data_IF_497685672530
#
_entry.id   IF_497685672530
#
_cell.length_a   1.000
_cell.length_b   1.000
_cell.length_c   1.000
_cell.angle_alpha   90.00
_cell.angle_beta   90.00
_cell.angle_gamma   90.00
#
_symmetry.space_group_name_H-M   'P 1'
#
loop_
_entity.id
_entity.type
_entity.pdbx_description
1 polymer ?
#
# COMPACT_ATOMS: atom_id res chain seq x y z
N UNK A 1 -8.10 -9.76 44.17
CA UNK A 1 -7.73 -8.60 43.47
C UNK A 1 -8.98 -7.72 43.32
N UNK A 2 -8.24 -6.55 43.26
CA UNK A 2 -9.37 -5.33 42.73
C UNK A 2 -9.53 -5.64 41.37
N UNK A 3 -11.08 -5.47 40.34
CA UNK A 3 -11.84 -5.83 39.10
C UNK A 3 -10.79 -5.21 38.22
N UNK A 4 -9.86 -3.76 38.75
CA UNK A 4 -9.05 -2.80 38.23
C UNK A 4 -7.90 -3.44 38.29
N UNK A 5 -6.60 -4.19 38.81
CA UNK A 5 -5.85 -4.89 38.30
C UNK A 5 -5.94 -6.29 37.17
N UNK A 6 -7.28 -6.64 37.69
CA UNK A 6 -7.75 -8.05 36.39
C UNK A 6 -7.99 -7.20 35.15
N UNK A 7 -8.35 -6.09 34.78
CA UNK A 7 -8.96 -5.48 33.97
C UNK A 7 -7.37 -4.92 32.96
N UNK A 8 -6.32 -4.50 34.08
CA UNK A 8 -5.40 -3.24 34.03
C UNK A 8 -4.46 -5.17 33.12
N UNK A 9 -4.00 -5.97 33.54
CA UNK A 9 -3.50 -7.23 33.27
C UNK A 9 -4.05 -7.96 32.03
N UNK A 10 -5.33 -7.97 31.67
CA UNK A 10 -6.02 -8.49 30.43
C UNK A 10 -5.49 -7.44 29.11
N UNK A 11 -5.72 -6.07 29.53
CA UNK A 11 -5.30 -4.89 28.39
C UNK A 11 -3.98 -5.27 28.32
N UNK A 12 -3.12 -5.10 29.17
CA UNK A 12 -1.40 -5.30 29.00
C UNK A 12 -1.12 -6.90 28.41
N UNK A 13 -2.09 -8.09 28.50
CA UNK A 13 -1.51 -9.24 27.51
C UNK A 13 -2.51 -9.05 26.35
N UNK A 14 -3.55 -7.93 25.86
CA UNK A 14 -3.75 -8.01 24.72
C UNK A 14 -2.66 -6.73 24.11
N UNK A 15 -1.66 -5.94 24.81
CA UNK A 15 -0.94 -5.63 24.23
C UNK A 15 0.30 -6.23 23.63
N UNK A 16 0.79 -7.14 24.83
CA UNK A 16 1.67 -8.24 24.68
C UNK A 16 1.51 -9.18 23.15
N UNK A 17 -0.08 -9.56 22.96
CA UNK A 17 -0.24 -10.26 21.78
C UNK A 17 -0.06 -9.64 20.83
N UNK A 18 -0.23 -8.37 20.95
CA UNK A 18 -0.60 -7.08 19.48
C UNK A 18 1.16 -7.35 19.07
N UNK A 19 1.57 -6.97 19.90
CA UNK A 19 3.63 -6.66 19.64
C UNK A 19 4.20 -8.17 19.21
N UNK A 20 3.28 -9.20 19.93
CA UNK A 20 4.08 -10.04 19.48
C UNK A 20 4.07 -10.84 17.58
N UNK A 21 2.67 -10.18 17.19
CA UNK A 21 2.37 -10.41 15.93
C UNK A 21 2.23 -11.95 14.69
N UNK A 22 2.55 -12.69 15.81
CA UNK A 22 1.89 -14.11 15.50
C UNK A 22 0.53 -14.58 14.80
N UNK A 23 -0.14 -13.94 15.59
CA UNK A 23 -1.86 -13.92 15.56
C UNK A 23 -2.37 -12.45 14.69
N UNK A 24 -3.50 -12.77 14.05
CA UNK A 24 -4.58 -11.72 13.23
C UNK A 24 -4.89 -10.93 14.46
N UNK A 25 -4.49 -9.74 14.33
CA UNK A 25 -5.31 -8.67 15.63
C UNK A 25 -6.80 -8.62 15.32
N UNK A 26 -7.29 -8.96 14.48
CA UNK A 26 -8.87 -9.09 14.68
C UNK A 26 -9.18 -10.30 15.38
N UNK A 27 -8.60 -11.35 15.23
CA UNK A 27 -8.80 -12.87 15.95
C UNK A 27 -8.32 -12.14 17.91
N UNK A 28 -7.13 -11.94 17.74
CA UNK A 28 -6.52 -11.23 19.10
C UNK A 28 -7.57 -10.36 19.77
N UNK A 29 -8.11 -9.19 19.24
CA UNK A 29 -9.40 -8.52 19.49
C UNK A 29 -10.83 -8.99 20.12
N UNK A 30 -11.10 -10.13 19.26
CA UNK A 30 -12.41 -11.06 19.63
C UNK A 30 -12.45 -12.08 20.37
N UNK A 31 -10.98 -12.57 20.45
CA UNK A 31 -11.01 -13.39 22.13
C UNK A 31 -11.00 -12.88 23.38
N UNK A 32 -9.89 -11.90 22.92
CA UNK A 32 -10.22 -10.70 24.04
C UNK A 32 -11.26 -10.50 25.08
N UNK A 33 -12.11 -9.67 23.64
CA UNK A 33 -13.44 -9.04 23.94
C UNK A 33 -14.31 -10.15 24.79
N UNK A 34 -14.66 -11.82 24.15
CA UNK A 34 -14.76 -12.77 24.84
C UNK A 34 -14.71 -13.09 26.25
N UNK A 35 -13.08 -12.86 26.08
CA UNK A 35 -13.31 -13.08 27.89
C UNK A 35 -13.57 -12.23 28.69
N UNK A 36 -13.53 -10.46 27.43
CA UNK A 36 -14.13 -9.72 29.35
C UNK A 36 -15.42 -10.43 28.83
N UNK A 37 -16.63 -10.53 28.19
CA UNK A 37 -17.81 -10.86 28.65
C UNK A 37 -17.84 -11.81 29.46
N UNK A 38 -17.32 -13.18 29.27
CA UNK A 38 -17.13 -14.56 30.24
C UNK A 38 -16.70 -14.11 32.04
N UNK A 39 -15.72 -12.80 32.06
CA UNK A 39 -15.32 -12.63 33.08
C UNK A 39 -16.58 -11.56 33.50
N UNK A 40 -17.72 -11.50 32.63
CA UNK A 40 -19.22 -10.43 33.33
C UNK A 40 -18.23 -9.12 33.61
N UNK A 41 -17.41 -8.56 32.91
CA UNK A 41 -16.96 -7.13 33.07
C UNK A 41 -17.79 -6.33 31.74
N UNK A 42 -17.83 -6.92 30.99
CA UNK A 42 -18.77 -6.15 29.36
C UNK A 42 -19.82 -7.00 29.72
N UNK A 43 -20.96 -6.65 29.52
CA UNK A 43 -22.71 -7.25 29.61
C UNK A 43 -22.55 -7.68 28.14
N UNK A 44 -22.93 -9.13 27.76
CA UNK A 44 -23.34 -9.82 26.62
C UNK A 44 -23.78 -8.85 25.55
N UNK A 45 -24.77 -8.13 25.81
CA UNK A 45 -25.78 -7.29 24.80
C UNK A 45 -24.72 -6.07 24.36
N UNK A 46 -23.69 -5.78 25.23
CA UNK A 46 -23.26 -4.68 24.90
C UNK A 46 -21.65 -4.81 24.10
N UNK A 47 -21.54 -6.74 24.09
CA UNK A 47 -19.94 -6.47 23.32
C UNK A 47 -19.92 -6.00 22.17
N UNK A 48 -21.02 -6.14 20.76
CA UNK A 48 -20.57 -5.75 20.19
C UNK A 48 -20.86 -3.95 19.33
N UNK A 49 -21.59 -3.15 20.96
CA UNK A 49 -22.03 -2.05 20.90
C UNK A 49 -20.90 -0.48 20.38
N UNK A 50 -19.53 -1.31 20.47
CA UNK A 50 -18.24 -0.53 19.69
C UNK A 50 -18.14 -0.45 18.29
N UNK A 51 -18.80 -1.77 17.73
CA UNK A 51 -18.79 -1.94 16.11
C UNK A 51 -19.86 -1.11 15.68
N UNK A 52 -20.89 -0.42 16.35
CA UNK A 52 -21.91 0.73 15.62
C UNK A 52 -21.41 1.90 16.48
N UNK A 53 -20.36 2.10 16.98
CA UNK A 53 -19.88 3.52 17.54
C UNK A 53 -19.93 4.25 16.77
N UNK A 54 -20.06 5.77 16.34
CA UNK A 54 -19.69 6.69 15.37
C UNK A 54 -18.55 7.12 15.02
N UNK A 55 -17.30 6.56 15.75
CA UNK A 55 -16.34 7.12 15.64
C UNK A 55 -15.97 5.92 14.80
N UNK A 56 -16.25 4.51 15.11
CA UNK A 56 -16.00 3.60 13.60
C UNK A 56 -16.78 3.24 12.31
N UNK A 57 -17.50 4.05 12.96
CA UNK A 57 -18.67 4.67 11.32
C UNK A 57 -17.74 5.62 10.40
N UNK A 58 -17.66 6.38 11.29
CA UNK A 58 -16.63 7.73 10.34
C UNK A 58 -15.25 7.20 9.87
N UNK A 59 -14.49 6.42 10.52
CA UNK A 59 -13.56 5.81 10.02
C UNK A 59 -13.56 5.23 9.17
N UNK A 60 -14.44 4.18 8.95
CA UNK A 60 -15.09 3.57 7.47
C UNK A 60 -15.10 4.36 6.65
N UNK A 61 -16.42 5.26 7.25
CA UNK A 61 -16.43 6.16 5.72
C UNK A 61 -15.47 7.17 4.99
N UNK A 62 -14.51 7.56 5.88
CA UNK A 62 -13.64 8.19 5.89
C UNK A 62 -12.61 7.37 4.49
N UNK A 63 -11.90 6.30 5.30
CA UNK A 63 -11.53 5.22 4.71
C UNK A 63 -11.83 4.86 3.18
N UNK A 64 -13.09 4.95 2.69
CA UNK A 64 -14.01 4.61 1.39
C UNK A 64 -14.44 6.11 0.70
N UNK A 65 -13.70 7.14 1.33
CA UNK A 65 -13.80 8.19 0.60
C UNK A 65 -12.35 8.60 0.26
N UNK A 66 -11.43 7.93 0.89
CA UNK A 66 -9.70 8.08 0.56
C UNK A 66 -9.61 6.49 -0.41
N UNK A 67 -10.06 5.81 -0.59
CA UNK A 67 -10.02 4.45 -1.47
C UNK A 67 -11.20 5.30 -3.15
N UNK A 68 -12.00 6.03 -3.00
CA UNK A 68 -12.27 6.86 -4.47
C UNK A 68 -11.33 7.98 -4.60
N UNK A 69 -10.84 8.69 -4.01
CA UNK A 69 -9.68 9.86 -4.57
C UNK A 69 -8.74 9.28 -4.85
N UNK A 70 -7.94 7.92 -3.92
CA UNK A 70 -7.12 7.00 -5.16
C UNK A 70 -7.25 6.36 -6.63
N UNK A 71 -8.66 5.94 -6.42
CA UNK A 71 -9.13 5.47 -8.02
C UNK A 71 -9.47 6.36 -8.79
N UNK A 72 -9.79 8.11 -8.38
CA UNK A 72 -10.16 8.89 -9.50
C UNK A 72 -8.88 9.53 -10.50
N UNK A 73 -7.77 8.68 -10.21
CA UNK A 73 -6.26 9.35 -10.79
C UNK A 73 -5.84 10.81 -10.81
N UNK A 74 -6.16 11.68 -9.75
CA UNK A 74 -6.00 12.48 -9.06
C UNK A 74 -4.43 13.05 -9.14
N UNK A 75 -3.71 11.92 -8.43
CA UNK A 75 -2.21 11.75 -8.20
C UNK A 75 -1.81 11.46 -9.11
N UNK A 76 -1.76 10.76 -10.56
CA UNK A 76 -1.34 11.04 -11.73
C UNK A 76 -0.96 12.50 -12.32
N UNK A 77 -1.93 13.55 -12.08
CA UNK A 77 -2.14 14.51 -12.69
C UNK A 77 -0.69 15.33 -11.67
N UNK A 78 -0.73 15.30 -10.53
CA UNK A 78 0.30 15.59 -9.28
C UNK A 78 1.83 14.88 -9.58
N UNK A 79 1.77 13.98 -10.46
CA UNK A 79 2.96 13.13 -10.68
C UNK A 79 3.64 13.48 -11.87
N UNK A 80 2.85 13.98 -12.87
CA UNK A 80 3.40 14.63 -14.37
C UNK A 80 3.82 16.31 -13.81
N UNK A 81 3.06 16.93 -12.54
CA UNK A 81 3.14 18.18 -12.88
C UNK A 81 4.62 18.69 -11.81
N UNK A 82 5.24 17.25 -11.00
CA UNK A 82 6.35 17.23 -10.07
C UNK A 82 7.54 17.34 -11.02
N UNK A 83 7.47 16.01 -12.03
CA UNK A 83 8.68 15.81 -12.94
C UNK A 83 9.53 17.35 -13.52
N UNK A 84 8.04 17.98 -13.96
CA UNK A 84 8.80 18.89 -14.79
C UNK A 84 9.15 20.39 -13.78
N UNK A 85 9.05 20.42 -12.52
CA UNK A 85 9.71 21.59 -11.94
C UNK A 85 10.47 21.46 -11.01
N UNK A 86 10.97 19.75 -11.10
CA UNK A 86 12.04 19.23 -9.92
C UNK A 86 13.09 19.26 -10.68
N UNK A 87 13.94 20.05 -9.57
CA UNK A 87 15.70 20.39 -9.88
C UNK A 87 16.69 19.59 -9.48
N UNK A 88 16.07 19.56 -8.09
CA UNK A 88 17.15 18.89 -7.10
C UNK A 88 16.53 17.87 -6.25
N UNK A 89 17.45 16.93 -5.63
CA UNK A 89 16.34 15.96 -4.82
C UNK A 89 15.88 16.32 -3.41
N UNK A 90 16.62 17.73 -2.92
CA UNK A 90 16.23 18.13 -1.98
C UNK A 90 15.16 18.64 -2.06
N UNK A 91 15.04 19.75 -2.96
CA UNK A 91 13.66 20.52 -3.93
C UNK A 91 12.54 19.35 -3.59
N UNK A 92 12.69 18.26 -4.36
CA UNK A 92 11.93 17.22 -4.31
C UNK A 92 11.21 16.35 -3.46
N UNK A 93 11.96 16.34 -2.33
CA UNK A 93 12.07 15.81 -0.69
C UNK A 93 10.68 16.95 0.02
N UNK A 94 11.60 18.66 -0.17
CA UNK A 94 10.65 19.37 0.07
C UNK A 94 9.03 19.68 -0.03
N UNK A 95 9.11 19.07 -1.64
CA UNK A 95 7.70 19.22 -2.35
C UNK A 95 6.52 18.56 -1.84
N UNK A 96 7.39 16.84 -1.31
CA UNK A 96 6.86 15.48 -1.92
C UNK A 96 6.15 15.78 -0.53
N UNK A 97 6.52 16.32 0.42
CA UNK A 97 6.58 16.03 1.76
C UNK A 97 5.51 17.04 2.43
N UNK A 98 5.38 18.30 1.72
CA UNK A 98 4.10 19.25 1.86
C UNK A 98 3.00 18.49 1.14
N UNK A 99 3.21 18.29 0.03
CA UNK A 99 1.86 17.47 -0.61
C UNK A 99 1.39 16.14 0.02
N UNK A 100 2.14 15.08 0.51
CA UNK A 100 1.17 14.10 1.33
C UNK A 100 0.88 14.37 2.88
N UNK A 101 1.36 15.70 3.40
CA UNK A 101 1.27 16.25 5.09
C UNK A 101 -0.35 16.66 4.43
N UNK A 102 -0.12 17.46 3.67
CA UNK A 102 -1.82 18.34 2.81
C UNK A 102 -2.68 17.03 2.55
N UNK A 103 -2.35 16.01 1.66
CA UNK A 103 -3.10 14.89 1.21
C UNK A 103 -3.65 14.13 2.84
N UNK A 104 -2.50 13.48 3.41
CA UNK A 104 -2.82 13.32 5.36
C UNK A 104 -3.74 13.73 5.99
N UNK A 105 -3.87 15.14 6.04
CA UNK A 105 -4.60 16.19 6.86
C UNK A 105 -6.29 15.39 6.58
N UNK A 106 -6.23 15.51 5.26
CA UNK A 106 -7.88 14.63 4.79
C UNK A 106 -7.79 12.84 4.34
N UNK A 107 -7.17 12.78 4.38
CA UNK A 107 -7.06 11.14 4.25
C UNK A 107 -5.94 10.37 5.34
N UNK A 108 -6.65 8.80 5.22
CA UNK A 108 -5.62 8.20 6.15
C UNK A 108 -4.27 8.11 5.86
N UNK A 109 -3.05 8.07 6.67
CA UNK A 109 -1.72 8.52 6.42
C UNK A 109 -1.06 7.38 5.59
N UNK A 110 -1.54 6.03 5.71
CA UNK A 110 -1.57 4.92 5.03
C UNK A 110 -1.73 5.38 3.09
N UNK A 111 -2.91 5.53 2.85
CA UNK A 111 -3.46 5.83 1.70
C UNK A 111 -2.77 7.61 1.35
N UNK A 112 -2.69 8.39 1.87
CA UNK A 112 -1.52 9.67 1.68
C UNK A 112 -0.61 9.08 0.81
N UNK A 113 -0.10 8.21 1.71
CA UNK A 113 1.69 7.29 1.14
C UNK A 113 1.61 6.77 0.22
N UNK A 114 0.87 5.50 0.22
CA UNK A 114 0.38 4.62 -0.98
C UNK A 114 0.27 5.54 -2.18
N UNK A 115 -0.80 6.35 -2.16
CA UNK A 115 -0.71 7.13 -3.37
C UNK A 115 0.46 7.66 -3.67
N UNK A 116 1.11 7.95 -3.17
CA UNK A 116 2.49 9.09 -3.42
C UNK A 116 3.94 8.39 -3.83
N UNK A 117 3.95 7.14 -3.40
CA UNK A 117 4.68 6.18 -3.09
C UNK A 117 5.09 5.36 -4.93
N UNK A 118 4.37 5.03 -5.83
CA UNK A 118 4.80 4.92 -6.89
C UNK A 118 5.46 6.29 -7.75
N UNK A 119 4.50 7.79 -7.69
CA UNK A 119 5.03 8.51 -8.14
C UNK A 119 6.64 8.70 -7.81
N UNK A 120 6.89 8.35 -6.18
CA UNK A 120 7.88 9.11 -5.89
C UNK A 120 9.13 7.83 -6.17
N UNK A 121 8.84 7.00 -6.49
CA UNK A 121 9.79 6.30 -6.69
C UNK A 121 10.33 6.17 -8.09
N UNK A 122 8.85 5.91 -9.14
CA UNK A 122 9.59 6.64 -10.64
C UNK A 122 10.19 7.51 -10.95
N UNK A 123 10.35 8.54 -9.65
CA UNK A 123 11.03 10.26 -9.83
C UNK A 123 12.35 9.87 -9.53
N UNK A 124 12.68 8.87 -8.17
CA UNK A 124 13.48 8.39 -7.87
C UNK A 124 14.60 7.58 -8.92
N UNK A 125 14.01 6.65 -9.80
CA UNK A 125 14.36 5.62 -10.46
C UNK A 125 14.91 6.40 -11.96
N UNK A 126 14.23 7.29 -12.36
CA UNK A 126 14.05 8.34 -13.33
C UNK A 126 15.73 9.40 -13.07
N UNK A 127 15.74 9.98 -11.69
CA UNK A 127 16.90 10.75 -11.55
C UNK A 127 17.93 10.09 -10.78
N UNK A 128 18.07 8.64 -10.70
CA UNK A 128 18.67 8.26 -10.49
C UNK A 128 19.24 8.51 -8.60
N UNK A 129 18.61 8.86 -7.97
CA UNK A 129 18.01 9.22 -6.56
C UNK A 129 17.79 8.18 -5.47
N UNK A 130 18.65 7.80 -4.37
CA UNK A 130 18.31 6.93 -3.22
C UNK A 130 16.50 7.21 -2.94
N UNK A 131 15.74 5.88 -3.31
CA UNK A 131 14.48 6.28 -2.56
C UNK A 131 14.76 6.00 -1.09
N UNK A 132 15.58 5.56 -0.50
CA UNK A 132 15.40 5.84 1.10
C UNK A 132 15.54 6.96 1.83
N UNK A 133 16.57 7.68 0.62
CA UNK A 133 16.03 9.51 1.55
C UNK A 133 14.97 9.93 1.62
N UNK A 134 14.21 9.44 0.68
CA UNK A 134 12.58 10.12 -0.06
C UNK A 134 11.81 9.76 0.57
N UNK A 135 11.57 8.13 0.99
CA UNK A 135 10.65 7.11 1.43
C UNK A 135 10.40 7.86 2.58
N UNK A 136 11.56 7.80 3.25
CA UNK A 136 11.68 7.82 5.22
C UNK A 136 10.74 9.34 5.59
N UNK A 137 11.40 10.37 4.65
CA UNK A 137 10.82 11.49 4.85
C UNK A 137 9.19 11.74 4.79
N UNK A 138 8.92 11.45 3.38
CA UNK A 138 7.65 10.78 2.93
C UNK A 138 6.86 10.17 4.16
N UNK A 139 7.32 9.35 4.22
CA UNK A 139 6.32 8.37 5.84
C UNK A 139 5.83 9.45 6.98
N UNK A 140 6.86 10.11 7.23
CA UNK A 140 6.95 11.12 8.89
C UNK A 140 6.04 12.35 8.35
N UNK A 141 6.04 12.87 7.19
CA UNK A 141 5.39 14.14 6.61
C UNK A 141 3.73 13.62 6.51
N UNK A 142 3.77 12.29 6.13
CA UNK A 142 2.28 11.77 6.23
C UNK A 142 1.52 11.75 7.89
N UNK A 143 2.34 11.40 8.83
CA UNK A 143 1.85 11.12 10.29
C UNK A 143 1.78 12.50 10.38
N UNK A 144 3.16 13.23 10.40
CA UNK A 144 2.37 15.12 10.32
C UNK A 144 1.50 15.58 10.17
N UNK A 145 0.86 15.22 8.86
CA UNK A 145 0.19 15.67 8.04
C UNK A 145 -1.25 15.53 9.08
N UNK A 146 -1.34 13.55 9.10
CA UNK A 146 -2.57 13.42 9.91
C UNK A 146 -3.20 13.64 11.25
N UNK A 147 -2.30 14.96 11.94
CA UNK A 147 -2.63 15.06 12.82
C UNK A 147 -2.74 16.71 12.77
N UNK A 148 -4.03 17.18 11.57
CA UNK A 148 -3.71 18.63 11.07
C UNK A 148 -5.70 18.70 11.24
N UNK A 149 -6.18 17.55 11.39
CA UNK A 149 -7.71 17.83 11.02
C UNK A 149 -8.16 16.73 12.22
N UNK A 150 -9.36 16.44 12.11
CA UNK A 150 -10.15 15.55 13.22
C UNK A 150 -10.37 14.11 12.29
N UNK A 151 -10.34 14.24 10.86
CA UNK A 151 -9.91 12.87 10.52
C UNK A 151 -8.85 12.66 9.41
N UNK A 152 -7.91 13.29 10.23
CA UNK A 152 -6.64 12.87 9.57
C UNK A 152 -6.02 11.67 9.76
N UNK A 153 -6.32 11.54 11.04
CA UNK A 153 -5.62 10.19 12.03
C UNK A 153 -6.98 9.30 12.57
N UNK A 154 -7.08 8.25 12.73
CA UNK A 154 -8.28 7.67 13.96
C UNK A 154 -8.00 8.37 15.14
N UNK A 155 -7.12 8.32 15.81
CA UNK A 155 -7.12 8.70 17.08
C UNK A 155 -7.42 9.81 17.44
N UNK A 156 -7.59 10.71 16.72
CA UNK A 156 -8.29 12.36 16.70
C UNK A 156 -9.57 12.11 16.24
N UNK A 157 -10.34 11.37 16.13
CA UNK A 157 -11.72 10.58 16.03
C UNK A 157 -12.10 10.36 16.84
N UNK A 158 -11.44 9.58 17.60
CA UNK A 158 -11.71 8.47 19.04
C UNK A 158 -11.76 9.75 20.15
N UNK A 159 -10.71 10.26 20.34
CA UNK A 159 -10.48 11.44 21.53
C UNK A 159 -11.30 12.16 21.44
N UNK A 160 -11.94 12.79 20.22
CA UNK A 160 -13.32 13.90 19.67
C UNK A 160 -14.30 13.27 19.93
N UNK A 161 -14.55 11.74 20.22
CA UNK A 161 -15.86 11.43 20.22
C UNK A 161 -15.83 11.35 21.99
N UNK A 162 -14.83 10.75 22.55
CA UNK A 162 -14.28 10.75 23.67
C UNK A 162 -14.92 11.68 24.67
N UNK A 163 -14.11 12.86 23.93
CA UNK A 163 -14.69 14.18 24.80
C UNK A 163 -16.11 14.87 24.42
N UNK A 164 -17.04 14.23 23.30
CA UNK A 164 -18.34 14.52 23.15
C UNK A 164 -19.18 13.76 24.55
N UNK A 165 -18.63 12.40 24.98
CA UNK A 165 -19.13 11.49 25.77
C UNK A 165 -19.12 12.38 27.52
N UNK A 166 -18.27 12.96 27.97
CA UNK A 166 -17.46 13.78 29.11
C UNK A 166 -18.29 14.71 29.30
N UNK A 167 -17.99 15.90 28.04
CA UNK A 167 -18.21 17.52 28.34
C UNK A 167 -19.44 17.49 27.74
N UNK A 168 -20.22 17.26 26.58
CA UNK A 168 -20.81 16.90 26.28
C UNK A 168 -20.52 17.96 24.63
N UNK A 169 -19.77 18.08 24.12
CA UNK A 169 -18.70 18.95 23.19
C UNK A 169 -18.26 17.94 22.21
N UNK A 170 -17.84 18.11 21.03
CA UNK A 170 -16.72 17.40 19.91
C UNK A 170 -15.95 18.19 19.81
N UNK A 171 -14.85 18.06 19.53
CA UNK A 171 -13.75 18.90 18.92
C UNK A 171 -14.45 19.17 17.05
N UNK A 172 -14.50 20.79 16.83
CA UNK A 172 -14.24 20.84 15.32
C UNK A 172 -13.25 20.40 14.49
N UNK A 173 -13.51 20.34 13.18
CA UNK A 173 -12.79 19.76 12.55
C UNK A 173 -11.48 20.20 12.14
N UNK A 174 -11.09 21.60 12.39
CA UNK A 174 -10.20 22.03 12.11
C UNK A 174 -9.52 22.30 14.03
N UNK A 175 -9.98 21.98 14.60
CA UNK A 175 -9.47 22.58 15.87
C UNK A 175 -8.24 21.71 16.67
N UNK A 176 -7.66 20.66 15.57
CA UNK A 176 -6.29 19.74 15.75
C UNK A 176 -5.64 20.67 15.09
N UNK A 177 -6.00 21.73 13.89
CA UNK A 177 -4.97 22.74 13.13
C UNK A 177 -4.17 23.45 13.83
N UNK A 178 -4.56 23.95 15.50
CA UNK A 178 -3.84 25.17 15.72
C UNK A 178 -2.72 24.97 16.11
N UNK A 179 -2.87 23.27 16.23
CA UNK A 179 -1.34 22.98 17.19
C UNK A 179 -0.71 21.90 16.04
N UNK A 180 -1.24 21.16 14.82
CA UNK A 180 -1.16 20.68 14.42
C UNK A 180 -0.44 20.91 13.29
N UNK A 181 -0.79 22.10 12.70
CA UNK A 181 -0.18 22.91 11.56
C UNK A 181 1.21 23.42 11.58
N UNK A 182 1.58 24.49 12.99
CA UNK A 182 2.94 24.64 13.88
C UNK A 182 4.09 23.31 13.49
N UNK A 183 3.24 21.90 14.11
CA UNK A 183 4.20 21.26 14.46
C UNK A 183 4.44 20.30 13.16
N UNK A 184 3.38 19.90 12.43
CA UNK A 184 3.36 19.64 11.03
C UNK A 184 4.75 20.58 10.08
N UNK A 185 4.38 21.69 9.93
CA UNK A 185 5.46 22.74 9.22
C UNK A 185 6.64 22.38 9.61
N UNK A 186 7.17 22.70 11.33
CA UNK A 186 8.45 22.40 11.59
C UNK A 186 8.78 21.22 11.74
N UNK A 187 8.39 20.24 11.64
CA UNK A 187 8.21 18.81 11.67
C UNK A 187 9.06 18.02 10.56
N UNK A 188 8.33 18.81 9.42
CA UNK A 188 9.21 18.63 8.03
C UNK A 188 10.57 19.25 7.39
N UNK A 189 10.34 20.73 7.99
CA UNK A 189 11.40 21.48 7.77
C UNK A 189 13.01 20.83 8.82
N UNK A 190 12.59 20.30 9.75
CA UNK A 190 13.47 19.32 10.63
C UNK A 190 13.38 18.04 10.00
N UNK A 191 13.01 17.52 9.41
CA UNK A 191 12.90 15.86 8.51
C UNK A 191 13.97 16.29 7.48
N UNK A 192 13.43 17.37 6.79
CA UNK A 192 14.32 17.78 5.25
C UNK A 192 15.73 18.17 5.24
N UNK A 193 15.67 18.83 6.64
CA UNK A 193 17.15 19.96 6.61
C UNK A 193 18.20 18.82 7.38
N UNK A 194 17.70 18.15 8.54
CA UNK A 194 18.68 17.37 9.34
C UNK A 194 18.15 15.89 9.24
N UNK A 195 16.95 15.14 9.12
CA UNK A 195 16.79 13.66 8.78
C UNK A 195 17.12 13.39 7.75
N UNK A 196 17.05 14.04 6.43
CA UNK A 196 17.61 13.52 6.06
C UNK A 196 19.53 13.22 5.37
N UNK A 197 19.76 14.17 6.63
CA UNK A 197 21.23 13.87 6.68
C UNK A 197 21.72 12.23 7.74
N UNK A 198 20.78 12.29 8.71
CA UNK A 198 20.97 11.40 9.64
C UNK A 198 20.89 9.82 9.12
N UNK A 199 20.03 9.78 7.68
CA UNK A 199 19.63 8.56 6.96
C UNK A 199 20.77 8.03 6.69
N UNK A 200 21.42 6.62 7.24
CA UNK A 200 22.48 6.09 6.57
C UNK A 200 21.88 5.51 5.36
N UNK A 201 23.50 5.96 4.17
CA UNK A 201 23.06 5.26 2.79
C UNK A 201 23.11 3.79 3.17
N UNK A 202 21.88 3.06 3.35
CA UNK A 202 21.80 1.83 3.15
C UNK A 202 22.99 1.57 1.73
N UNK A 203 23.71 0.87 1.83
CA UNK A 203 24.54 0.48 0.35
C UNK A 203 22.94 -0.72 -0.50
N UNK A 204 23.36 -0.60 -1.34
CA UNK A 204 22.18 -0.69 -2.39
C UNK A 204 23.02 -2.13 -2.48
N UNK A 205 22.52 -3.27 -2.26
CA UNK A 205 22.39 -4.56 -2.44
C UNK A 205 21.23 -4.11 -3.97
N UNK A 206 21.88 -4.81 -4.74
CA UNK A 206 21.07 -4.47 -6.14
C UNK A 206 19.48 -5.40 -6.68
N UNK A 207 18.95 -5.31 -5.48
CA UNK A 207 17.70 -5.95 -5.56
C UNK A 207 16.79 -4.42 -4.91
N UNK A 208 16.54 -3.66 -5.72
CA UNK A 208 14.98 -2.76 -5.70
C UNK A 208 14.15 -3.28 -6.37
N UNK A 209 14.02 -4.08 -7.16
CA UNK A 209 13.27 -5.01 -7.94
C UNK A 209 11.70 -5.76 -7.71
N UNK A 210 12.42 -6.00 -5.86
CA UNK A 210 11.16 -6.85 -5.57
C UNK A 210 9.55 -6.22 -5.18
N UNK A 211 9.15 -4.46 -4.24
CA UNK A 211 8.60 -4.12 -4.04
C UNK A 211 7.98 -3.34 -5.29
N UNK A 212 8.06 -2.98 -6.47
CA UNK A 212 7.53 -2.28 -7.35
C UNK A 212 6.77 -3.31 -8.66
N UNK A 213 7.34 -4.74 -8.78
CA UNK A 213 7.21 -5.81 -9.44
C UNK A 213 5.95 -6.54 -8.87
N UNK A 214 5.99 -6.42 -7.25
CA UNK A 214 4.75 -7.29 -6.68
C UNK A 214 2.97 -7.34 -7.97
N UNK A 215 3.26 -6.31 -8.38
CA UNK A 215 1.79 -6.38 -9.61
C UNK A 215 1.84 -6.90 -10.88
N UNK A 216 3.34 -6.82 -11.33
CA UNK A 216 3.92 -7.08 -13.00
C UNK A 216 5.07 -7.68 -13.14
N UNK A 217 5.13 -9.47 -12.96
CA UNK A 217 6.06 -9.97 -13.31
C UNK A 217 5.52 -10.76 -14.22
N UNK A 218 6.66 -10.10 -15.57
CA UNK A 218 6.49 -10.43 -16.82
C UNK A 218 7.45 -11.99 -16.62
N UNK A 219 6.68 -12.54 -17.00
CA UNK A 219 7.54 -14.09 -17.22
C UNK A 219 7.26 -14.25 -18.86
N UNK A 220 8.46 -14.71 -19.13
CA UNK A 220 8.60 -15.52 -20.69
C UNK A 220 8.89 -16.43 -20.44
N UNK A 221 7.77 -17.33 -21.40
CA UNK A 221 7.32 -18.76 -21.75
C UNK A 221 7.66 -19.21 -22.95
N UNK A 222 8.43 -20.34 -23.18
CA UNK A 222 8.20 -20.68 -24.83
C UNK A 222 7.69 -21.90 -24.68
N UNK A 223 6.83 -22.60 -25.59
CA UNK A 223 5.97 -23.36 -26.26
C UNK A 223 6.56 -24.56 -26.68
N UNK A 224 6.69 -25.74 -25.76
CA UNK A 224 7.30 -26.66 -25.71
C UNK A 224 6.62 -27.98 -26.60
N UNK A 225 7.24 -28.24 -27.48
CA UNK A 225 6.93 -29.63 -28.70
C UNK A 225 5.57 -30.75 -28.07
N UNK A 226 5.28 -30.76 -26.79
CA UNK A 226 4.14 -31.20 -26.47
C UNK A 226 3.25 -30.35 -26.05
N UNK A 227 3.50 -29.17 -25.66
CA UNK A 227 2.27 -28.24 -25.53
C UNK A 227 0.94 -28.19 -25.97
N UNK A 228 -0.16 -28.29 -24.87
CA UNK A 228 -1.20 -28.23 -25.65
C UNK A 228 -2.16 -27.07 -25.83
N UNK A 229 -0.97 -25.95 -26.31
CA UNK A 229 -1.71 -24.18 -27.01
C UNK A 229 -1.35 -24.59 -28.22
N UNK A 230 -1.00 -25.58 -28.94
CA UNK A 230 -0.18 -25.71 -30.02
C UNK A 230 -1.45 -25.47 -31.06
N UNK A 231 -1.22 -24.58 -32.37
CA UNK A 231 -2.90 -24.36 -32.75
C UNK A 231 -4.19 -24.13 -32.38
N UNK A 232 -4.09 -23.93 -31.24
CA UNK A 232 -5.44 -23.09 -30.20
C UNK A 232 -5.09 -21.48 -30.87
N UNK A 233 -5.91 -21.42 -30.57
CA UNK A 233 -6.18 -19.46 -30.77
C UNK A 233 -5.93 -18.55 -30.01
N UNK A 234 -5.09 -17.71 -29.79
CA UNK A 234 -5.20 -16.99 -28.58
C UNK A 234 -7.09 -16.08 -28.09
N UNK A 235 -7.78 -15.91 -28.66
CA UNK A 235 -8.52 -15.69 -27.92
C UNK A 235 -9.38 -17.18 -26.94
N UNK A 236 -9.07 -18.20 -27.51
CA UNK A 236 -9.28 -19.66 -27.05
C UNK A 236 -8.24 -19.44 -25.44
N UNK A 237 -7.49 -19.34 -26.06
CA UNK A 237 -6.33 -19.36 -24.83
C UNK A 237 -6.73 -18.38 -23.79
N UNK A 238 -6.95 -17.17 -23.96
CA UNK A 238 -7.23 -15.91 -22.62
C UNK A 238 -7.75 -16.47 -21.96
N UNK A 239 -9.62 -16.92 -22.73
CA UNK A 239 -10.54 -17.35 -21.66
C UNK A 239 -10.36 -18.08 -20.83
N UNK A 240 -9.00 -19.49 -21.15
CA UNK A 240 -8.90 -20.57 -20.27
C UNK A 240 -7.78 -19.81 -19.19
N UNK A 241 -7.31 -18.84 -19.32
CA UNK A 241 -6.49 -18.48 -18.30
C UNK A 241 -7.04 -18.28 -17.03
N UNK A 242 -6.58 -18.45 -15.86
CA UNK A 242 -7.01 -17.79 -14.67
C UNK A 242 -7.21 -16.26 -14.48
N UNK A 243 -8.44 -15.81 -13.45
CA UNK A 243 -7.94 -14.31 -13.45
C UNK A 243 -7.01 -13.73 -13.24
N UNK A 244 -5.79 -14.07 -12.32
CA UNK A 244 -4.22 -13.33 -11.71
C UNK A 244 -3.50 -13.59 -12.97
N UNK A 245 -3.86 -14.33 -14.22
CA UNK A 245 -2.60 -14.34 -15.43
C UNK A 245 -3.21 -13.90 -16.48
N UNK A 246 -2.77 -13.02 -17.06
CA UNK A 246 -2.61 -12.58 -18.24
C UNK A 246 -1.68 -12.67 -19.41
N UNK A 247 -2.13 -12.95 -20.84
CA UNK A 247 -1.37 -12.69 -21.54
C UNK A 247 -0.89 -11.50 -22.19
N UNK A 248 0.18 -10.63 -22.24
CA UNK A 248 0.92 -9.51 -22.79
C UNK A 248 1.33 -9.60 -24.45
N UNK A 249 1.67 -10.56 -24.25
CA UNK A 249 2.52 -10.27 -25.99
C UNK A 249 3.22 -11.78 -26.65
N UNK A 250 3.92 -11.75 -27.31
CA UNK A 250 4.95 -12.58 -27.60
C UNK A 250 6.00 -12.13 -28.42
N UNK A 251 7.23 -12.93 -28.20
CA UNK A 251 8.58 -12.45 -28.68
C UNK A 251 8.70 -13.26 -29.74
N UNK A 252 9.11 -12.54 -31.23
CA UNK A 252 9.21 -12.78 -32.85
C UNK A 252 10.93 -12.79 -32.84
N UNK A 253 11.39 -13.64 -33.35
CA UNK A 253 12.55 -14.20 -33.91
C UNK A 253 13.53 -13.43 -33.99
N UNK A 254 13.13 -11.64 -34.30
CA UNK A 254 14.11 -10.70 -34.19
C UNK A 254 13.89 -9.69 -33.17
N UNK A 255 13.98 -10.46 -31.85
CA UNK A 255 13.53 -10.06 -30.12
C UNK A 255 12.85 -8.80 -30.38
N UNK A 256 11.81 -8.35 -31.03
CA UNK A 256 10.75 -7.71 -31.20
C UNK A 256 9.44 -7.67 -30.34
N UNK A 257 9.34 -7.65 -29.52
CA UNK A 257 8.15 -7.57 -28.27
C UNK A 257 6.83 -7.12 -29.78
N UNK A 258 5.75 -8.02 -30.08
CA UNK A 258 4.68 -8.12 -30.66
C UNK A 258 3.40 -8.28 -30.02
N UNK A 259 2.09 -7.18 -30.49
CA UNK A 259 0.77 -7.97 -29.54
C UNK A 259 0.11 -9.27 -30.39
N UNK A 260 -0.36 -9.75 -29.50
CA UNK A 260 -1.16 -11.26 -30.08
C UNK A 260 -2.45 -10.74 -30.34
N UNK A 261 -3.06 -10.73 -31.60
CA UNK A 261 -4.10 -10.69 -32.30
C UNK A 261 -5.02 -11.87 -31.75
N UNK A 262 -6.12 -11.64 -31.95
CA UNK A 262 -7.37 -12.71 -31.14
C UNK A 262 -7.31 -13.89 -31.91
N UNK A 263 -6.89 -13.75 -32.98
CA UNK A 263 -7.68 -15.07 -34.33
C UNK A 263 -5.91 -15.77 -34.56
N UNK A 264 -5.15 -15.40 -34.29
CA UNK A 264 -3.66 -15.70 -34.40
C UNK A 264 -3.61 -17.54 -33.69
N UNK A 265 -2.89 -18.17 -34.49
CA UNK A 265 -2.45 -19.55 -33.77
C UNK A 265 -0.89 -19.33 -33.42
N UNK A 266 -1.66 -20.23 -31.81
CA UNK A 266 -0.29 -20.52 -31.34
C UNK A 266 0.83 -21.10 -32.21
N UNK A 267 1.79 -21.36 -32.36
CA UNK A 267 2.38 -22.29 -32.45
C UNK A 267 4.03 -22.85 -32.00
N UNK A 268 4.29 -23.75 -32.05
CA UNK A 268 5.55 -24.59 -31.41
C UNK A 268 6.94 -24.00 -31.21
N UNK A 269 8.05 -23.67 -30.15
CA UNK A 269 8.70 -22.20 -29.87
C UNK A 269 8.44 -21.06 -29.88
N UNK A 270 7.18 -20.38 -29.85
CA UNK A 270 6.94 -19.32 -29.94
C UNK A 270 6.81 -18.80 -28.16
N UNK A 271 8.07 -17.65 -28.23
CA UNK A 271 8.04 -16.86 -26.84
C UNK A 271 6.63 -16.59 -26.45
N UNK A 272 5.81 -16.74 -25.15
CA UNK A 272 4.89 -15.82 -24.71
C UNK A 272 4.98 -14.92 -23.49
N UNK A 273 4.98 -13.85 -23.19
CA UNK A 273 5.14 -12.47 -22.44
C UNK A 273 3.13 -12.86 -21.36
N UNK A 274 4.00 -13.47 -20.40
CA UNK A 274 2.87 -13.35 -18.77
C UNK A 274 2.90 -12.40 -18.23
N UNK A 275 1.97 -11.83 -17.59
CA UNK A 275 1.28 -10.86 -16.37
C UNK A 275 1.58 -12.04 -15.30
N UNK A 276 1.78 -12.46 -14.77
CA UNK A 276 1.59 -13.88 -13.67
C UNK A 276 2.30 -13.25 -12.20
N UNK A 277 2.01 -13.85 -11.29
CA UNK A 277 2.34 -13.72 -9.98
C UNK A 277 3.58 -14.70 -9.63
N UNK A 278 4.36 -14.48 -8.99
CA UNK A 278 5.87 -15.47 -8.57
C UNK A 278 4.98 -16.70 -8.18
N UNK A 279 4.24 -16.47 -7.10
CA UNK A 279 3.39 -18.07 -6.69
C UNK A 279 2.64 -18.77 -7.68
N UNK A 280 2.48 -18.23 -8.82
CA UNK A 280 1.47 -18.77 -9.79
C UNK A 280 2.12 -19.16 -10.51
N UNK A 281 3.17 -18.72 -11.18
CA UNK A 281 4.48 -19.56 -12.27
C UNK A 281 4.13 -20.83 -12.63
N UNK A 282 4.23 -21.58 -11.78
CA UNK A 282 3.64 -23.51 -11.25
C UNK A 282 2.77 -24.00 -12.19
N UNK A 283 1.16 -22.80 -12.29
CA UNK A 283 0.09 -23.19 -12.73
C UNK A 283 0.44 -23.65 -14.29
N UNK A 284 0.62 -22.10 -15.07
CA UNK A 284 0.85 -22.23 -16.62
C UNK A 284 1.77 -23.53 -17.41
N UNK A 285 2.79 -22.85 -16.44
CA UNK A 285 4.06 -24.14 -16.72
C UNK A 285 3.87 -25.72 -16.84
N UNK A 286 2.98 -26.07 -15.87
CA UNK A 286 2.36 -27.29 -15.81
C UNK A 286 1.37 -27.91 -16.75
N UNK A 287 0.70 -26.88 -16.06
CA UNK A 287 -0.91 -26.76 -17.23
C UNK A 287 -0.91 -27.32 -18.41
N UNK A 288 0.05 -26.24 -19.01
CA UNK A 288 -0.03 -25.88 -20.62
C UNK A 288 1.71 -26.39 -21.74
N UNK A 289 2.37 -27.07 -20.20
CA UNK A 289 3.56 -27.29 -20.34
C UNK A 289 4.61 -26.69 -21.69
N UNK A 290 4.63 -25.33 -20.84
CA UNK A 290 5.67 -24.19 -21.36
C UNK A 290 7.03 -24.51 -20.45
N UNK A 291 8.30 -23.69 -21.13
CA UNK A 291 9.22 -23.51 -20.50
C UNK A 291 9.54 -21.98 -19.98
N UNK A 292 10.08 -21.75 -18.62
CA UNK A 292 10.42 -20.49 -18.48
C UNK A 292 11.96 -20.22 -19.35
N UNK A 293 11.70 -19.20 -20.30
CA UNK A 293 12.92 -18.17 -21.30
C UNK A 293 13.83 -17.79 -20.54
N UNK A 294 14.92 -18.87 -19.95
CA UNK A 294 16.39 -18.24 -19.41
C UNK A 294 17.07 -17.32 -19.82
N UNK A 295 16.71 -16.45 -20.64
CA UNK A 295 17.39 -14.96 -21.18
C UNK A 295 16.87 -13.93 -20.64
N UNK A 296 18.16 -13.45 -20.20
CA UNK A 296 18.07 -11.91 -19.26
C UNK A 296 17.26 -10.88 -20.33
N UNK A 297 16.52 -10.17 -19.92
CA UNK A 297 16.14 -9.03 -20.03
C UNK A 297 17.08 -8.36 -20.79
N UNK A 298 16.95 -7.80 -22.11
CA UNK A 298 18.03 -7.26 -22.87
C UNK A 298 17.52 -5.39 -22.77
N UNK A 299 18.38 -4.86 -22.24
CA UNK A 299 17.99 -3.39 -21.51
C UNK A 299 17.83 -2.78 -23.18
N UNK A 300 17.10 -2.01 -23.19
CA UNK A 300 16.77 -1.28 -23.74
C UNK A 300 15.26 -0.10 -23.26
#
# INVERSE_FOLDING_TARGET
>A
MSDQIIISLLLLLLVIFFIWGKFRYDAVALVMLSVFVVLGYVAPSKAFSGLGHPAVVTVALVLLISKGLEASGFISIIGGKLEKVVTSQFQFILIICFIVAILSSFMNNIGAMAMLLPITLGICKKMEWNPSKVLMPLAFSSILGGMNTKIGTPPNIIISEMRADYISSSYNFFDFSYIGIPVCFFGILFIVFLGTKLITKRKEKESYSPLIELEDYLVEMTIEENSSLIDKRVNEFRSELDVDTSLMGYINDKETKSELHGNQKLIKGQTLIFKISPEDISNPQQKYKLKISTQKASKS
#
